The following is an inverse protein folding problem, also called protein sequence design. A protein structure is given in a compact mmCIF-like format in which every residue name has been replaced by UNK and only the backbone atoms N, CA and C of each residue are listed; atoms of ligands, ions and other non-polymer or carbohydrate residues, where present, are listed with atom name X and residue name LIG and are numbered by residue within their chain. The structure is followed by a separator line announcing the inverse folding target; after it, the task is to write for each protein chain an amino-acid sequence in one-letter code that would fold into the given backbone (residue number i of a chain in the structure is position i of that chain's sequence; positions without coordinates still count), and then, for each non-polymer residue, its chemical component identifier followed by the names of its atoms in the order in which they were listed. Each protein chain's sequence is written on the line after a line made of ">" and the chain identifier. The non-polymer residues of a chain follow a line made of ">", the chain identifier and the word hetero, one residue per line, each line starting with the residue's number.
data_IF_532766343864
#
_entry.id   IF_532766343864
#
_cell.length_a   1.000
_cell.length_b   1.000
_cell.length_c   1.000
_cell.angle_alpha   90.00
_cell.angle_beta   90.00
_cell.angle_gamma   90.00
#
_symmetry.space_group_name_H-M   'P 1'
#
loop_
_entity.id
_entity.type
_entity.pdbx_description
1 polymer ?
#
# COMPACT_ATOMS: atom_id res chain seq x y z
N UNK A 1 4.47 -8.70 -0.90
CA UNK A 1 4.15 -8.36 0.75
C UNK A 1 3.09 -8.12 0.86
N UNK A 2 2.42 -8.04 2.32
CA UNK A 2 1.33 -8.51 2.32
C UNK A 2 0.85 -7.37 3.10
N UNK A 3 -0.22 -6.48 3.27
CA UNK A 3 -0.86 -5.69 3.92
C UNK A 3 -2.42 -6.10 4.72
N UNK A 4 -2.50 -5.83 5.69
CA UNK A 4 -3.98 -5.35 6.24
C UNK A 4 -3.59 -4.69 7.65
N UNK A 5 -5.26 -4.11 7.72
CA UNK A 5 -5.65 -3.63 8.84
C UNK A 5 -4.79 -4.14 10.42
N UNK A 6 -5.16 -3.17 11.13
CA UNK A 6 -5.01 -3.55 12.70
C UNK A 6 -6.03 -4.49 13.26
N UNK A 7 -6.09 -6.03 13.98
CA UNK A 7 -6.84 -6.82 14.27
C UNK A 7 -7.51 -6.33 15.05
N UNK A 8 -7.00 -5.54 16.57
CA UNK A 8 -7.53 -5.19 17.81
C UNK A 8 -6.71 -3.71 18.03
N UNK A 9 -7.27 -2.53 19.11
CA UNK A 9 -6.67 -1.47 19.77
C UNK A 9 -5.53 -1.70 20.00
N UNK A 10 -4.80 -2.78 20.46
CA UNK A 10 -3.33 -3.09 20.88
C UNK A 10 -2.55 -2.92 19.83
N UNK A 11 -2.75 -3.72 19.00
CA UNK A 11 -2.51 -3.82 17.56
C UNK A 11 -2.25 -2.45 16.79
N UNK A 12 -3.22 -1.75 16.56
CA UNK A 12 -3.57 -0.13 16.04
C UNK A 12 -2.57 0.75 16.63
N UNK A 13 -2.51 0.60 18.11
CA UNK A 13 -1.49 1.20 19.23
C UNK A 13 -0.17 0.92 18.98
N UNK A 14 0.30 0.32 18.40
CA UNK A 14 1.69 -0.35 18.31
C UNK A 14 1.91 -0.06 17.20
N UNK A 15 1.02 0.22 15.75
CA UNK A 15 1.05 0.59 14.40
C UNK A 15 1.43 1.58 14.51
N UNK A 16 0.94 2.46 15.49
CA UNK A 16 1.09 4.08 15.40
C UNK A 16 2.13 4.82 15.87
N UNK A 17 2.42 3.91 17.14
CA UNK A 17 4.23 4.37 18.13
C UNK A 17 5.18 3.65 16.78
N UNK A 18 5.01 2.56 15.89
CA UNK A 18 5.94 2.51 15.29
C UNK A 18 5.97 3.72 14.02
N UNK A 19 4.96 4.30 13.53
CA UNK A 19 5.15 5.38 12.99
C UNK A 19 5.81 6.68 13.34
N UNK A 20 5.32 6.57 14.18
CA UNK A 20 5.39 7.90 15.45
C UNK A 20 7.19 7.87 15.48
N UNK A 21 8.02 6.55 15.43
CA UNK A 21 9.35 6.25 16.00
C UNK A 21 10.43 6.09 14.41
N UNK A 22 9.40 6.60 13.66
CA UNK A 22 10.06 6.55 12.39
C UNK A 22 10.34 5.26 11.55
N UNK A 23 9.75 4.22 11.63
CA UNK A 23 9.86 3.08 11.46
C UNK A 23 8.54 2.56 10.41
N UNK A 24 7.63 3.35 9.97
CA UNK A 24 6.97 3.09 8.83
C UNK A 24 7.83 3.60 7.75
N UNK A 25 7.17 3.34 6.32
CA UNK A 25 7.88 3.33 5.22
C UNK A 25 6.65 4.09 4.32
N UNK A 26 6.53 5.20 3.57
CA UNK A 26 5.86 5.78 2.93
C UNK A 26 5.27 4.89 1.88
N UNK A 27 3.78 5.10 1.49
CA UNK A 27 3.38 4.03 -0.02
C UNK A 27 4.45 4.16 -1.65
N UNK A 28 5.16 5.61 -1.24
CA UNK A 28 6.08 6.16 -2.52
C UNK A 28 7.08 4.93 -2.56
N UNK A 29 7.65 4.93 -1.39
CA UNK A 29 9.38 4.11 -1.22
C UNK A 29 8.99 2.50 -1.18
N UNK A 30 7.33 2.02 -1.36
CA UNK A 30 7.59 0.67 -0.89
C UNK A 30 7.12 0.24 -2.30
N UNK A 31 6.47 1.38 -3.64
CA UNK A 31 6.56 0.61 -4.59
C UNK A 31 7.57 1.44 -5.44
N UNK A 32 8.68 2.28 -5.18
CA UNK A 32 9.57 2.51 -5.69
C UNK A 32 10.37 0.79 -5.72
N UNK A 33 10.69 0.70 -4.25
CA UNK A 33 11.36 -0.92 -4.35
C UNK A 33 10.60 -1.77 -5.01
N UNK A 34 9.53 -1.86 -5.13
CA UNK A 34 8.81 -3.15 -5.79
C UNK A 34 9.30 -2.67 -7.50
N UNK A 35 8.72 -1.48 -8.10
CA UNK A 35 8.97 -1.37 -9.59
C UNK A 35 10.43 -1.43 -9.95
N UNK A 36 11.48 -0.52 -8.99
CA UNK A 36 12.60 -0.40 -9.09
C UNK A 36 12.54 1.24 -9.89
N UNK A 37 10.95 2.04 -10.03
CA UNK A 37 10.85 3.67 -10.60
C UNK A 37 10.17 4.21 -9.82
N UNK A 38 11.02 5.50 -9.43
CA UNK A 38 9.75 6.58 -8.89
C UNK A 38 8.02 6.51 -9.31
N UNK A 39 7.47 6.07 -8.31
CA UNK A 39 5.80 6.19 -8.58
C UNK A 39 5.28 7.80 -8.73
N UNK A 40 4.34 7.80 -10.08
CA UNK A 40 3.92 9.13 -10.12
C UNK A 40 2.71 9.51 -9.19
N UNK A 41 2.29 10.17 -8.50
CA UNK A 41 1.42 10.67 -7.33
C UNK A 41 0.24 10.25 -7.52
N UNK A 42 -0.19 10.25 -8.81
CA UNK A 42 -1.79 9.05 -9.21
C UNK A 42 -1.30 7.88 -9.10
N UNK A 43 -0.32 7.06 -9.27
CA UNK A 43 0.16 5.62 -9.13
C UNK A 43 -0.24 5.22 -7.42
N UNK A 44 0.46 6.45 -6.51
CA UNK A 44 0.91 6.27 -5.50
C UNK A 44 -0.90 6.73 -4.19
N UNK A 45 -1.51 7.11 -4.78
CA UNK A 45 -3.12 7.53 -4.76
C UNK A 45 -4.00 6.33 -5.41
N UNK A 46 -4.13 6.01 -6.32
CA UNK A 46 -4.26 4.38 -6.90
C UNK A 46 -4.30 3.46 -6.07
N UNK A 47 -2.87 3.23 -5.25
CA UNK A 47 -2.73 2.00 -4.33
C UNK A 47 -3.45 2.39 -3.27
N UNK A 48 -3.21 3.52 -3.01
CA UNK A 48 -3.64 4.10 -1.08
C UNK A 48 -5.15 3.87 -0.95
N UNK A 49 -6.07 4.17 -2.26
CA UNK A 49 -7.51 3.84 -2.49
C UNK A 49 -7.98 2.59 -2.43
N UNK A 50 -6.92 1.84 -3.40
CA UNK A 50 -6.96 0.06 -2.97
C UNK A 50 -6.57 -0.68 -1.81
N UNK A 51 -5.62 0.13 -0.90
CA UNK A 51 -5.36 -0.41 0.45
C UNK A 51 -6.78 -0.02 1.43
N UNK A 52 -7.10 0.74 1.15
CA UNK A 52 -8.59 1.65 1.96
C UNK A 52 -9.42 0.35 1.56
N UNK A 53 -9.72 0.29 0.56
CA UNK A 53 -10.75 -0.32 -0.01
C UNK A 53 -10.63 -2.29 0.82
N UNK A 54 -9.52 -2.71 0.83
CA UNK A 54 -9.17 -3.67 1.45
C UNK A 54 -9.57 -3.81 3.17
N UNK A 55 -8.86 -3.16 3.58
CA UNK A 55 -9.66 -2.69 4.86
C UNK A 55 -10.70 -2.76 5.26
N UNK A 56 -11.77 -1.79 4.80
CA UNK A 56 -12.89 -1.93 4.81
C UNK A 56 -13.87 -3.65 4.68
N UNK A 57 -13.35 -4.15 3.86
CA UNK A 57 -13.76 -5.76 3.10
C UNK A 57 -13.03 -6.38 3.71
N UNK A 58 -11.79 -5.99 4.97
CA UNK A 58 -11.20 -6.97 5.77
C UNK A 58 -10.43 -7.69 4.96
N UNK A 59 -10.17 -7.65 3.95
CA UNK A 59 -9.68 -8.28 2.64
C UNK A 59 -7.55 -7.95 2.79
N UNK A 60 -6.98 -9.15 2.83
CA UNK A 60 -5.44 -9.14 3.10
C UNK A 60 -4.93 -8.79 1.69
N UNK A 61 -4.21 -7.94 1.39
CA UNK A 61 -3.63 -7.25 0.19
C UNK A 61 -2.22 -7.97 -0.29
N UNK A 62 -1.89 -8.26 -1.12
CA UNK A 62 0.03 -8.30 -1.75
C UNK A 62 -0.45 -6.81 -2.66
N UNK A 63 0.76 -5.84 -1.69
CA UNK A 63 1.27 -5.04 -2.39
C UNK A 63 1.41 -4.90 -3.48
N UNK A 64 2.35 -5.75 -4.22
CA UNK A 64 2.90 -6.59 -5.17
C UNK A 64 2.00 -6.61 -6.47
N UNK A 65 0.99 -7.61 -5.87
CA UNK A 65 -0.25 -8.12 -7.05
C UNK A 65 -0.92 -6.75 -7.16
N UNK A 66 -1.35 -5.39 -6.30
CA UNK A 66 -1.55 -4.43 -6.63
C UNK A 66 -1.23 -3.33 -7.46
N UNK A 67 0.25 -3.07 -6.88
CA UNK A 67 1.15 -2.61 -8.33
C UNK A 67 0.78 -3.12 -9.43
N UNK A 68 1.15 -4.43 -9.64
CA UNK A 68 1.53 -5.20 -10.68
C UNK A 68 -0.09 -4.72 -11.82
N UNK A 69 -1.03 -5.12 -11.09
CA UNK A 69 -2.18 -4.57 -11.70
C UNK A 69 -2.63 -3.33 -12.26
N UNK A 70 -2.20 -2.39 -11.36
CA UNK A 70 -2.77 -0.86 -12.14
C UNK A 70 -1.72 -0.51 -12.68
N UNK A 71 -0.54 -1.09 -13.02
CA UNK A 71 0.63 -1.31 -14.02
C UNK A 71 0.30 -1.47 -15.32
N UNK A 72 -0.74 -2.98 -15.14
CA UNK A 72 -0.90 -3.47 -16.51
C UNK A 72 -2.27 -2.95 -16.85
N UNK A 73 -3.15 -2.45 -16.34
CA UNK A 73 -4.01 -1.17 -16.23
C UNK A 73 -3.71 -0.25 -16.84
N UNK A 74 -2.82 0.63 -16.42
CA UNK A 74 -2.05 1.70 -17.79
C UNK A 74 -1.70 1.28 -18.35
N UNK A 75 -0.90 0.07 -19.42
CA UNK A 75 -0.26 -0.05 -20.43
C UNK A 75 -1.35 -0.46 -21.35
N UNK A 76 -2.57 -0.67 -20.99
CA UNK A 76 -3.63 -1.78 -21.96
C UNK A 76 -4.41 -0.33 -22.10
N UNK A 77 -4.25 0.77 -21.69
CA UNK A 77 -4.81 2.11 -22.13
C UNK A 77 -4.04 3.11 -22.27
N UNK A 78 -3.00 2.72 -22.80
CA UNK A 78 -2.11 3.96 -23.22
C UNK A 78 -1.87 3.62 -24.69
#
# INVERSE_FOLDING_TARGET
>A
MTARGPKDDEERFKALMAILNGRGRSIAEVVEELTGEAPSEETVEAVKNRLQMAQESGEQVDIAAVVQSLSDLASRWA
#
